data_IF_226889754329
#
_entry.id   IF_226889754329
#
_cell.length_a   1.000
_cell.length_b   1.000
_cell.length_c   1.000
_cell.angle_alpha   90.00
_cell.angle_beta   90.00
_cell.angle_gamma   90.00
#
_symmetry.space_group_name_H-M   'P 1'
#
loop_
_entity.id
_entity.type
_entity.pdbx_description
1 polymer ?
#
# COMPACT_ATOMS: atom_id res chain seq x y z
N UNK A 1 -33.98 49.11 -10.62
CA UNK A 1 -32.51 49.59 -9.51
C UNK A 1 -31.96 48.04 -9.56
N UNK A 2 -30.76 47.55 -10.10
CA UNK A 2 -29.40 47.13 -10.14
C UNK A 2 -28.95 47.15 -9.11
N UNK A 3 -29.26 46.20 -7.64
CA UNK A 3 -28.65 46.60 -6.54
C UNK A 3 -27.04 45.67 -6.40
N UNK A 4 -26.12 46.49 -6.85
CA UNK A 4 -25.08 46.28 -6.39
C UNK A 4 -24.72 45.74 -5.01
N UNK A 5 -25.17 44.74 -4.41
CA UNK A 5 -24.39 44.30 -3.11
C UNK A 5 -23.15 43.96 -3.34
N UNK A 6 -22.29 44.80 -2.54
CA UNK A 6 -20.98 44.63 -2.80
C UNK A 6 -20.59 43.09 -1.94
N UNK A 7 -20.09 42.41 -2.77
CA UNK A 7 -20.11 40.57 -2.19
C UNK A 7 -18.94 40.85 -1.77
N UNK A 8 -18.53 40.93 -0.42
CA UNK A 8 -16.89 40.76 0.24
C UNK A 8 -16.58 39.76 -0.63
N UNK A 9 -15.29 39.33 -0.43
CA UNK A 9 -14.45 38.23 -0.57
C UNK A 9 -15.13 37.20 0.69
N UNK A 10 -14.90 35.91 0.08
CA UNK A 10 -15.39 34.50 1.04
C UNK A 10 -13.79 34.31 1.73
N UNK A 11 -13.23 34.40 2.74
CA UNK A 11 -11.69 34.41 2.86
C UNK A 11 -11.36 32.96 3.43
N UNK A 12 -12.58 32.18 4.06
CA UNK A 12 -12.06 30.51 4.26
C UNK A 12 -12.36 29.83 2.81
N UNK A 13 -13.64 30.06 1.74
CA UNK A 13 -13.76 29.27 0.83
C UNK A 13 -12.15 29.61 -0.11
N UNK A 14 -12.17 31.17 -0.07
CA UNK A 14 -11.06 31.66 -1.43
C UNK A 14 -9.51 30.78 -0.41
N UNK A 15 -9.38 30.39 0.54
CA UNK A 15 -7.94 29.92 1.22
C UNK A 15 -7.76 28.79 0.59
N UNK A 16 -9.01 27.80 0.88
CA UNK A 16 -9.02 25.93 0.41
C UNK A 16 -8.87 26.04 -1.20
N UNK A 17 -9.99 26.80 -2.12
CA UNK A 17 -9.95 26.43 -3.69
C UNK A 17 -8.74 27.31 -4.17
N UNK A 18 -7.83 28.02 -3.54
CA UNK A 18 -6.40 28.27 -3.48
C UNK A 18 -5.32 27.54 -3.55
N UNK A 19 -5.39 26.84 -2.40
CA UNK A 19 -4.60 25.73 -1.55
C UNK A 19 -5.26 24.43 -3.03
N UNK A 20 -6.33 23.95 -3.16
CA UNK A 20 -6.65 23.11 -4.13
C UNK A 20 -6.15 23.60 -5.50
N UNK A 21 -5.99 24.50 -5.99
CA UNK A 21 -5.45 25.00 -7.29
C UNK A 21 -3.72 24.96 -7.18
N UNK A 22 -3.35 25.53 -6.35
CA UNK A 22 -1.96 25.48 -6.14
C UNK A 22 -1.79 23.99 -6.07
N UNK A 23 -2.12 23.45 -5.42
CA UNK A 23 -1.48 21.20 -5.76
C UNK A 23 -2.28 21.09 -6.84
N UNK A 24 -3.22 21.67 -7.32
CA UNK A 24 -3.40 21.04 -8.78
C UNK A 24 -2.37 21.52 -9.71
N UNK A 25 -1.89 22.33 -9.70
CA UNK A 25 -1.42 23.19 -10.52
C UNK A 25 0.19 22.26 -10.53
N UNK A 26 0.61 22.30 -9.00
CA UNK A 26 1.66 21.52 -9.01
C UNK A 26 2.37 20.06 -9.51
N UNK A 27 0.62 19.11 -9.06
CA UNK A 27 1.05 17.89 -9.82
C UNK A 27 1.29 17.93 -11.05
N UNK A 28 0.08 18.65 -11.93
CA UNK A 28 0.10 18.92 -13.19
C UNK A 28 1.33 19.23 -13.88
N UNK A 29 2.61 19.75 -13.28
CA UNK A 29 3.65 20.36 -13.78
C UNK A 29 4.75 19.34 -13.31
N UNK A 30 4.58 19.13 -12.13
CA UNK A 30 5.46 18.29 -11.42
C UNK A 30 5.71 16.76 -12.41
N UNK A 31 7.57 16.70 -12.45
CA UNK A 31 7.34 14.87 -13.08
C UNK A 31 6.60 13.53 -12.08
N UNK A 32 6.39 12.75 -13.07
CA UNK A 32 4.60 12.59 -12.01
C UNK A 32 5.91 11.21 -11.42
N UNK A 33 7.35 10.31 -11.72
CA UNK A 33 7.88 9.65 -11.18
C UNK A 33 8.61 10.36 -9.66
N UNK A 34 8.55 10.97 -9.63
CA UNK A 34 9.57 11.99 -8.18
C UNK A 34 7.64 12.13 -6.89
N UNK A 35 6.98 12.09 -7.23
CA UNK A 35 5.75 12.20 -6.48
C UNK A 35 4.68 11.17 -6.12
N UNK A 36 5.21 10.24 -7.14
CA UNK A 36 3.73 8.78 -6.96
C UNK A 36 4.56 8.21 -5.77
N UNK A 37 3.99 8.50 -4.54
CA UNK A 37 4.48 7.82 -3.75
C UNK A 37 3.14 6.19 -3.61
N UNK A 38 1.81 6.68 -4.49
CA UNK A 38 1.07 5.38 -4.83
C UNK A 38 1.44 4.42 -6.11
N UNK A 39 0.81 3.32 -6.04
CA UNK A 39 0.83 2.03 -7.05
C UNK A 39 -0.20 3.02 -7.68
N UNK A 40 -1.13 3.34 -7.37
CA UNK A 40 -2.70 3.72 -8.42
C UNK A 40 -2.32 5.34 -8.98
N UNK A 41 -0.78 5.69 -8.19
CA UNK A 41 -0.78 7.43 -8.78
C UNK A 41 -0.07 7.47 -9.88
N UNK A 42 0.59 6.63 -10.53
CA UNK A 42 0.84 6.35 -12.30
C UNK A 42 0.02 6.05 -13.23
N UNK A 43 -1.21 5.35 -12.41
CA UNK A 43 -2.44 4.72 -13.31
C UNK A 43 -2.92 6.29 -13.14
N UNK A 44 -3.45 6.98 -12.66
CA UNK A 44 -4.25 8.35 -12.79
C UNK A 44 -3.40 9.63 -13.17
N UNK A 45 -2.26 9.20 -13.57
CA UNK A 45 -1.43 10.27 -14.07
C UNK A 45 -1.82 10.49 -15.78
N UNK A 46 -1.97 9.19 -15.96
CA UNK A 46 -2.06 8.89 -17.41
C UNK A 46 -3.35 8.95 -17.62
N UNK A 47 -4.94 8.97 -17.20
CA UNK A 47 -5.82 9.65 -17.41
C UNK A 47 -6.45 10.57 -17.74
N UNK A 48 -6.90 10.33 -19.25
CA UNK A 48 -7.46 11.73 -19.72
C UNK A 48 -8.70 11.52 -20.36
N UNK A 49 -9.61 12.67 -19.85
CA UNK A 49 -11.12 12.45 -20.47
C UNK A 49 -11.24 13.50 -21.61
N UNK A 50 -11.52 12.97 -22.93
CA UNK A 50 -11.50 13.72 -24.20
C UNK A 50 -10.33 14.59 -24.32
N UNK A 51 -9.08 13.95 -23.84
CA UNK A 51 -7.83 14.84 -24.08
C UNK A 51 -6.99 15.50 -22.91
N UNK A 52 -8.10 16.04 -22.13
CA UNK A 52 -7.82 16.68 -20.58
C UNK A 52 -7.36 16.05 -20.03
N UNK A 53 -6.04 16.01 -19.63
CA UNK A 53 -5.82 15.41 -18.02
C UNK A 53 -6.58 15.41 -16.60
N UNK A 54 -6.73 14.98 -16.39
CA UNK A 54 -7.53 14.85 -14.92
C UNK A 54 -7.33 16.13 -13.87
N UNK A 55 -5.53 16.30 -14.02
CA UNK A 55 -5.57 17.49 -12.96
C UNK A 55 -5.70 19.07 -13.46
N UNK A 56 -5.68 19.21 -15.24
CA UNK A 56 -6.12 20.13 -16.03
C UNK A 56 -7.65 20.33 -15.49
N UNK A 57 -8.61 19.47 -15.41
CA UNK A 57 -10.29 19.41 -14.88
C UNK A 57 -10.10 19.82 -13.65
N UNK A 58 -8.94 19.43 -12.76
CA UNK A 58 -8.66 19.79 -11.09
C UNK A 58 -8.26 21.82 -11.06
N UNK A 59 -7.76 21.88 -12.09
CA UNK A 59 -7.06 23.20 -12.04
C UNK A 59 -8.36 24.13 -12.49
N UNK A 60 -8.95 23.45 -13.33
CA UNK A 60 -10.19 24.68 -13.92
C UNK A 60 -11.44 24.60 -13.18
N UNK A 61 -11.49 23.51 -12.13
CA UNK A 61 -12.40 23.23 -10.86
C UNK A 61 -12.34 24.03 -9.80
N UNK A 62 -10.67 24.38 -9.61
CA UNK A 62 -10.47 25.38 -8.25
C UNK A 62 -10.24 26.80 -8.52
N UNK A 63 -10.07 26.69 -9.73
CA UNK A 63 -9.87 28.30 -10.72
C UNK A 63 -11.81 28.96 -10.16
N UNK A 64 -12.60 28.26 -10.79
CA UNK A 64 -13.75 28.90 -11.05
C UNK A 64 -14.40 29.15 -9.88
N UNK A 65 -14.25 27.44 -9.00
CA UNK A 65 -14.35 28.01 -6.89
C UNK A 65 -13.91 29.35 -6.46
N UNK A 66 -12.60 29.61 -6.63
CA UNK A 66 -11.60 30.49 -6.63
C UNK A 66 -12.46 31.99 -7.04
N UNK A 67 -12.79 32.34 -7.85
CA UNK A 67 -13.32 33.28 -8.49
C UNK A 67 -15.40 33.51 -7.81
N UNK A 68 -15.70 32.07 -7.41
CA UNK A 68 -16.92 32.45 -7.27
C UNK A 68 -16.64 33.05 -5.37
N UNK A 69 -15.50 32.53 -5.57
CA UNK A 69 -15.17 32.99 -3.33
C UNK A 69 -15.18 34.04 -3.84
N UNK A 70 -14.02 35.16 -4.62
CA UNK A 70 -13.49 36.21 -4.52
C UNK A 70 -14.57 37.30 -4.84
N UNK A 71 -15.91 36.66 -5.95
CA UNK A 71 -16.85 37.44 -6.11
C UNK A 71 -18.03 37.20 -4.99
N UNK A 72 -17.72 36.87 -4.46
CA UNK A 72 -18.71 36.54 -3.17
C UNK A 72 -19.50 36.15 -3.01
N UNK A 73 -19.93 35.30 -4.06
CA UNK A 73 -21.08 33.97 -4.82
C UNK A 73 -21.51 33.22 -3.97
N UNK A 74 -21.98 33.24 -2.87
CA UNK A 74 -22.32 31.89 -1.99
C UNK A 74 -23.10 30.86 -2.44
N UNK A 75 -24.22 30.99 -3.35
CA UNK A 75 -25.02 30.56 -3.78
C UNK A 75 -24.37 29.27 -4.98
N UNK A 76 -23.95 30.12 -5.99
CA UNK A 76 -22.99 29.94 -6.86
C UNK A 76 -22.22 28.60 -6.49
N UNK A 77 -21.17 29.43 -5.78
CA UNK A 77 -20.25 28.70 -5.19
C UNK A 77 -20.49 26.92 -5.11
N UNK A 78 -21.74 27.34 -3.76
CA UNK A 78 -21.90 26.20 -3.39
C UNK A 78 -22.30 25.13 -4.48
N UNK A 79 -23.60 25.63 -5.45
CA UNK A 79 -23.92 25.01 -6.44
C UNK A 79 -22.59 24.20 -7.22
N UNK A 80 -21.40 25.00 -7.93
CA UNK A 80 -20.14 24.17 -8.32
C UNK A 80 -19.86 23.18 -7.51
N UNK A 81 -19.24 24.18 -6.29
CA UNK A 81 -18.74 22.58 -5.22
C UNK A 81 -19.27 21.29 -4.76
N UNK A 82 -21.00 21.73 -4.90
CA UNK A 82 -21.68 20.35 -4.90
C UNK A 82 -21.16 19.42 -6.29
N UNK A 83 -21.00 20.25 -7.24
CA UNK A 83 -20.97 19.67 -8.58
C UNK A 83 -19.48 18.84 -9.12
N UNK A 84 -18.52 19.40 -8.22
CA UNK A 84 -17.43 19.13 -8.39
C UNK A 84 -17.27 18.17 -7.27
N UNK A 85 -17.69 18.10 -6.54
CA UNK A 85 -17.79 17.24 -4.83
C UNK A 85 -18.52 15.66 -5.17
N UNK A 86 -19.60 15.97 -6.44
CA UNK A 86 -20.47 15.09 -6.84
C UNK A 86 -19.50 14.36 -7.97
N UNK A 87 -18.56 14.55 -8.92
CA UNK A 87 -17.76 14.45 -9.92
C UNK A 87 -16.38 13.58 -9.00
N UNK A 88 -16.13 14.42 -7.88
CA UNK A 88 -14.96 13.46 -7.02
C UNK A 88 -15.37 12.32 -6.59
N UNK A 89 -16.93 12.29 -5.75
CA UNK A 89 -17.18 10.91 -5.39
C UNK A 89 -17.61 9.78 -6.22
N UNK A 90 -17.58 9.89 -7.76
CA UNK A 90 -17.48 9.35 -8.98
C UNK A 90 -16.40 8.56 -8.80
N UNK A 91 -15.17 9.50 -8.94
CA UNK A 91 -13.54 9.40 -8.74
C UNK A 91 -13.29 8.15 -8.03
N UNK A 92 -13.52 8.78 -6.56
CA UNK A 92 -13.34 7.90 -5.29
C UNK A 92 -14.02 6.66 -5.52
N UNK A 93 -15.20 6.24 -6.12
CA UNK A 93 -15.98 5.39 -6.16
C UNK A 93 -14.92 4.54 -7.41
N UNK A 94 -14.51 4.82 -8.70
CA UNK A 94 -13.80 4.10 -9.90
C UNK A 94 -12.25 3.99 -8.70
N UNK A 95 -11.26 4.95 -8.10
CA UNK A 95 -10.31 4.28 -7.32
C UNK A 95 -10.92 2.74 -6.18
N UNK A 96 -12.24 2.76 -5.77
CA UNK A 96 -12.20 1.68 -4.96
C UNK A 96 -12.17 0.42 -5.25
N UNK A 97 -12.69 0.37 -6.64
CA UNK A 97 -12.58 -0.65 -7.82
C UNK A 97 -10.99 -1.00 -8.34
N UNK A 98 -10.35 -0.05 -8.66
CA UNK A 98 -9.31 -0.35 -9.30
C UNK A 98 -7.96 -0.19 -8.54
N UNK A 99 -7.53 1.19 -8.16
CA UNK A 99 -6.82 1.20 -7.12
C UNK A 99 -6.14 2.69 -6.29
N UNK A 100 -6.03 2.54 -5.28
CA UNK A 100 -6.15 3.75 -4.43
C UNK A 100 -4.75 4.99 -4.95
N UNK A 101 -4.79 6.11 -5.41
CA UNK A 101 -4.12 7.09 -5.73
C UNK A 101 -4.32 8.38 -4.31
N UNK A 102 -2.83 8.20 -3.84
CA UNK A 102 -2.40 9.48 -2.65
C UNK A 102 -2.83 10.76 -2.98
N UNK A 103 -2.67 11.20 -4.26
CA UNK A 103 -2.99 12.67 -4.92
C UNK A 103 -4.17 12.87 -5.32
N UNK A 104 -4.61 11.99 -5.72
CA UNK A 104 -5.67 11.68 -5.67
C UNK A 104 -6.91 12.27 -4.60
N UNK A 105 -6.77 11.26 -3.21
CA UNK A 105 -7.14 11.58 -1.97
C UNK A 105 -7.23 13.45 -1.73
N UNK A 106 -5.92 14.02 -1.58
CA UNK A 106 -5.44 14.76 -1.12
C UNK A 106 -6.83 16.08 -1.64
N UNK A 107 -6.44 15.79 -3.40
CA UNK A 107 -7.63 16.49 -4.24
C UNK A 107 -8.81 16.76 -3.62
N UNK A 108 -9.50 15.19 -3.66
CA UNK A 108 -10.75 14.95 -2.64
C UNK A 108 -11.01 15.55 -1.62
N UNK A 109 -10.08 15.30 -0.68
CA UNK A 109 -10.32 16.51 0.48
C UNK A 109 -10.09 17.84 0.38
N UNK A 110 -9.48 18.51 -0.72
CA UNK A 110 -9.72 19.66 -1.27
C UNK A 110 -11.10 20.24 -1.29
N UNK A 111 -11.48 19.74 -2.55
CA UNK A 111 -13.07 19.47 -2.67
C UNK A 111 -14.06 19.25 -1.57
N UNK A 112 -14.08 18.72 -0.88
CA UNK A 112 -14.98 18.64 0.22
C UNK A 112 -14.65 19.74 0.90
N UNK A 113 -13.68 19.78 1.52
CA UNK A 113 -13.57 21.12 2.56
C UNK A 113 -14.13 22.62 1.68
N UNK A 114 -13.66 22.19 -0.02
CA UNK A 114 -14.03 23.80 -0.68
C UNK A 114 -15.83 24.00 -0.43
N UNK A 115 -16.29 22.22 -0.27
CA UNK A 115 -18.36 22.19 -0.53
C UNK A 115 -18.26 22.99 0.81
N UNK A 116 -17.79 22.32 2.15
CA UNK A 116 -18.14 22.63 3.30
C UNK A 116 -18.14 24.11 3.95
N UNK A 117 -16.75 24.47 3.00
CA UNK A 117 -16.73 25.85 3.43
C UNK A 117 -17.83 26.76 2.68
N UNK A 118 -18.11 26.74 1.58
CA UNK A 118 -19.51 27.51 0.94
C UNK A 118 -20.43 27.06 1.27
N UNK A 119 -20.64 25.90 1.92
CA UNK A 119 -22.40 25.17 3.16
C UNK A 119 -22.43 26.05 4.15
N UNK A 120 -20.96 26.64 4.79
CA UNK A 120 -21.07 27.05 5.99
C UNK A 120 -21.11 28.52 6.05
N UNK A 121 -20.32 29.27 4.38
CA UNK A 121 -20.73 30.23 4.29
C UNK A 121 -22.11 30.82 3.97
N UNK A 122 -22.75 29.67 3.44
CA UNK A 122 -24.37 30.09 3.16
C UNK A 122 -25.30 30.01 4.49
N UNK A 123 -24.93 28.76 5.26
CA UNK A 123 -25.90 28.73 6.33
C UNK A 123 -26.29 29.88 7.27
N UNK A 124 -27.27 29.99 7.67
CA UNK A 124 -27.70 31.17 8.28
C UNK A 124 -28.38 30.36 10.26
N UNK A 125 -28.64 31.18 11.27
CA UNK A 125 -28.85 30.07 12.12
C UNK A 125 -30.65 30.46 11.78
N UNK A 126 -31.27 31.31 10.79
CA UNK A 126 -32.43 31.37 10.63
C UNK A 126 -32.89 30.04 9.43
N UNK A 127 -31.97 29.51 8.63
CA UNK A 127 -32.53 28.76 7.68
C UNK A 127 -30.94 27.63 7.40
N UNK A 128 -30.79 26.32 8.34
CA UNK A 128 -30.13 25.57 8.73
C UNK A 128 -30.22 24.67 7.46
N UNK A 129 -28.94 24.18 6.75
CA UNK A 129 -29.01 23.86 5.67
C UNK A 129 -29.25 22.04 5.95
N UNK A 130 -29.84 21.48 5.58
CA UNK A 130 -30.40 19.84 5.73
C UNK A 130 -29.09 19.22 6.23
N UNK A 131 -28.98 17.70 5.97
CA UNK A 131 -27.69 16.95 6.66
C UNK A 131 -26.58 16.71 5.01
N UNK A 132 -25.83 16.89 5.34
CA UNK A 132 -24.64 17.37 3.99
C UNK A 132 -24.28 16.07 3.43
N UNK A 133 -25.57 14.83 2.89
CA UNK A 133 -25.49 13.64 2.12
C UNK A 133 -24.01 13.55 1.40
N UNK A 134 -23.58 14.69 0.40
CA UNK A 134 -22.71 14.64 -0.15
C UNK A 134 -21.54 14.39 0.71
N UNK A 135 -21.11 15.03 1.73
CA UNK A 135 -19.97 14.90 2.51
C UNK A 135 -19.98 13.53 3.27
N UNK A 136 -21.11 12.66 3.91
CA UNK A 136 -21.31 11.95 4.51
C UNK A 136 -20.90 10.66 3.23
N UNK A 137 -21.10 10.37 1.82
CA UNK A 137 -20.58 9.52 1.09
C UNK A 137 -19.07 9.85 0.51
N UNK A 138 -18.96 10.93 0.38
CA UNK A 138 -17.59 11.03 0.17
C UNK A 138 -16.51 10.55 1.39
N UNK A 139 -17.12 11.00 2.62
CA UNK A 139 -16.66 10.40 3.77
C UNK A 139 -16.11 8.71 3.80
N UNK A 140 -17.52 7.83 3.35
CA UNK A 140 -17.42 6.52 3.12
C UNK A 140 -16.78 6.05 2.37
N UNK A 141 -16.87 6.76 1.35
CA UNK A 141 -15.69 6.31 0.19
C UNK A 141 -14.10 6.74 0.42
N UNK A 142 -13.75 8.00 0.83
CA UNK A 142 -12.58 8.60 1.20
C UNK A 142 -11.75 7.50 2.37
N UNK A 143 -12.50 6.89 3.17
CA UNK A 143 -12.15 6.16 4.28
C UNK A 143 -12.20 4.73 3.48
N UNK A 144 -13.15 4.27 3.01
CA UNK A 144 -12.37 3.02 2.33
C UNK A 144 -11.25 3.10 1.25
N UNK A 145 -10.51 4.21 0.61
CA UNK A 145 -9.75 4.31 -0.07
C UNK A 145 -8.53 4.70 0.57
N UNK A 146 -8.44 5.05 1.83
CA UNK A 146 -7.95 5.37 2.57
C UNK A 146 -7.35 4.18 3.45
N UNK A 147 -7.78 3.50 3.56
CA UNK A 147 -7.77 2.19 4.37
C UNK A 147 -6.67 0.88 3.14
N UNK A 148 -7.82 1.18 2.08
CA UNK A 148 -6.47 0.03 0.81
C UNK A 148 -5.34 1.20 0.59
N UNK A 149 -4.62 2.73 0.69
CA UNK A 149 -4.13 3.11 0.65
C UNK A 149 -2.89 3.07 1.74
N UNK A 150 -3.62 2.77 2.87
CA UNK A 150 -2.48 2.41 4.18
C UNK A 150 -2.21 0.75 3.92
N UNK A 151 -3.44 0.05 3.16
CA UNK A 151 -2.60 -1.55 3.31
C UNK A 151 -1.34 -1.48 2.11
N UNK A 152 -1.47 -0.97 0.78
CA UNK A 152 -0.39 -1.21 -0.01
C UNK A 152 0.96 -0.21 0.26
N UNK A 153 0.79 0.77 1.79
CA UNK A 153 2.01 1.36 2.44
C UNK A 153 2.41 0.70 3.51
N UNK A 154 1.42 -0.13 3.92
CA UNK A 154 2.26 -1.18 5.21
C UNK A 154 2.88 -2.16 4.49
N UNK A 155 4.23 -1.91 4.14
CA UNK A 155 4.99 -3.09 3.99
C UNK A 155 5.47 -4.11 4.69
N UNK A 156 5.57 -5.49 4.70
CA UNK A 156 5.93 -6.44 5.82
C UNK A 156 7.13 -5.73 6.85
N UNK A 157 6.61 -5.51 7.95
CA UNK A 157 7.88 -5.67 8.93
C UNK A 157 8.82 -6.91 8.96
N UNK A 158 9.78 -6.34 8.03
CA UNK A 158 11.26 -7.13 8.00
C UNK A 158 12.04 -7.38 8.85
N UNK A 159 12.45 -8.43 10.08
CA UNK A 159 13.07 -8.78 10.85
C UNK A 159 15.01 -8.50 10.18
N UNK A 160 14.91 -9.22 9.28
CA UNK A 160 16.66 -9.14 8.70
C UNK A 160 16.40 -9.37 7.43
N UNK A 161 17.33 -8.79 6.03
CA UNK A 161 17.14 -8.27 4.86
C UNK A 161 16.99 -7.04 4.57
N UNK A 162 16.55 -6.91 2.76
CA UNK A 162 16.54 -5.78 2.40
C UNK A 162 14.77 -6.13 1.88
N UNK A 163 14.33 -4.43 1.64
CA UNK A 163 12.51 -4.46 0.63
C UNK A 163 12.83 -5.24 -0.67
N UNK A 164 14.04 -4.70 -1.28
CA UNK A 164 14.41 -5.40 -2.62
C UNK A 164 14.86 -6.88 -2.82
N UNK A 165 14.91 -7.47 -1.83
CA UNK A 165 15.27 -8.87 -1.60
C UNK A 165 14.44 -9.81 -2.84
N UNK A 166 15.36 -10.61 -3.16
CA UNK A 166 14.55 -11.14 -4.85
C UNK A 166 13.69 -12.64 -3.94
N UNK A 167 13.79 -12.83 -2.72
CA UNK A 167 13.03 -13.57 -1.89
C UNK A 167 12.70 -13.62 -0.27
N UNK A 168 11.73 -13.24 -0.13
CA UNK A 168 10.85 -12.61 0.81
C UNK A 168 10.16 -14.24 1.67
N UNK A 169 10.60 -14.64 2.55
CA UNK A 169 10.20 -15.43 3.69
C UNK A 169 9.54 -14.97 4.70
N UNK A 170 7.89 -16.03 5.03
CA UNK A 170 7.30 -15.46 6.24
C UNK A 170 7.45 -16.68 6.62
N UNK A 171 7.41 -16.44 8.10
CA UNK A 171 8.03 -17.59 8.98
C UNK A 171 7.72 -17.26 10.09
N UNK A 172 6.82 -18.98 11.13
CA UNK A 172 7.03 -18.66 12.54
C UNK A 172 7.98 -19.42 13.02
N UNK A 173 8.93 -19.25 13.95
CA UNK A 173 9.69 -19.95 14.90
C UNK A 173 9.16 -21.11 14.86
N UNK A 174 7.85 -21.40 15.52
CA UNK A 174 7.17 -23.08 16.04
C UNK A 174 7.24 -24.11 15.05
N UNK A 175 6.47 -23.12 13.73
CA UNK A 175 6.67 -23.79 12.69
C UNK A 175 7.73 -24.67 12.08
N UNK A 176 7.93 -25.95 11.67
CA UNK A 176 8.54 -27.46 11.65
C UNK A 176 8.83 -27.22 9.94
N UNK A 177 8.13 -26.59 9.20
CA UNK A 177 8.14 -26.26 7.75
C UNK A 177 8.85 -25.10 7.35
N UNK A 178 8.79 -24.21 8.32
CA UNK A 178 9.48 -22.84 8.00
C UNK A 178 11.30 -23.54 8.53
N UNK A 179 11.35 -24.43 9.51
CA UNK A 179 12.73 -24.21 9.46
C UNK A 179 13.21 -24.95 8.45
N UNK A 180 12.87 -26.31 7.93
CA UNK A 180 13.57 -26.38 6.51
C UNK A 180 13.50 -25.63 5.76
N UNK A 181 12.65 -25.01 5.34
CA UNK A 181 12.86 -23.36 4.42
C UNK A 181 13.94 -22.32 4.77
N UNK A 182 13.88 -22.65 6.22
CA UNK A 182 14.94 -21.43 6.54
C UNK A 182 16.15 -22.10 6.32
N UNK A 183 16.61 -23.25 6.58
CA UNK A 183 17.97 -23.79 6.53
C UNK A 183 17.90 -23.98 5.19
N UNK A 184 17.35 -24.46 3.90
CA UNK A 184 17.50 -24.55 2.42
C UNK A 184 17.93 -22.92 1.55
N UNK A 185 17.57 -21.97 2.54
CA UNK A 185 17.73 -20.91 2.26
C UNK A 185 18.98 -20.10 2.43
N UNK A 186 19.79 -20.97 3.59
CA UNK A 186 21.23 -20.57 3.66
C UNK A 186 22.68 -19.85 2.82
N UNK A 187 22.42 -20.67 1.31
CA UNK A 187 23.16 -20.22 0.47
C UNK A 187 22.72 -18.68 -0.29
N UNK A 188 21.33 -18.43 0.18
CA UNK A 188 21.05 -16.89 -0.48
C UNK A 188 21.18 -16.15 0.77
N UNK A 189 21.01 -16.68 1.51
CA UNK A 189 20.66 -15.50 2.74
C UNK A 189 20.51 -13.74 2.64
N UNK A 190 22.02 -13.55 1.70
CA UNK A 190 21.91 -12.12 1.67
C UNK A 190 20.63 -11.20 0.79
N UNK A 191 20.18 -11.99 -0.28
CA UNK A 191 19.03 -11.69 -0.84
C UNK A 191 17.76 -12.63 -0.31
N UNK A 192 17.42 -12.26 0.74
CA UNK A 192 16.40 -12.83 1.30
C UNK A 192 16.07 -11.89 2.96
N UNK A 193 14.47 -11.78 2.54
CA UNK A 193 14.10 -10.74 3.61
C UNK A 193 13.24 -11.55 4.34
N UNK A 194 13.77 -12.12 5.71
CA UNK A 194 13.08 -12.80 6.95
C UNK A 194 11.97 -12.08 7.57
N UNK A 195 10.66 -12.25 6.99
CA UNK A 195 9.56 -11.54 7.49
C UNK A 195 8.43 -12.98 9.08
N UNK A 196 8.84 -12.42 10.10
CA UNK A 196 8.36 -13.21 11.54
C UNK A 196 6.67 -12.88 11.53
N UNK A 197 6.17 -14.14 11.85
CA UNK A 197 4.63 -14.21 11.65
C UNK A 197 4.41 -15.16 13.10
N UNK A 198 3.95 -14.39 14.05
CA UNK A 198 3.57 -15.25 15.63
C UNK A 198 2.29 -16.01 15.46
N UNK A 199 2.52 -16.85 15.14
CA UNK A 199 1.11 -18.40 15.43
C UNK A 199 0.72 -18.27 17.12
N UNK A 200 1.64 -17.97 17.72
CA UNK A 200 1.41 -18.11 19.24
C UNK A 200 2.44 -17.26 19.77
N UNK A 201 1.73 -17.08 21.24
CA UNK A 201 2.53 -16.25 22.12
C UNK A 201 4.50 -16.35 22.51
N UNK A 202 4.32 -17.95 22.15
CA UNK A 202 5.78 -18.18 22.48
C UNK A 202 6.40 -17.81 21.35
N UNK A 203 6.09 -17.83 19.59
CA UNK A 203 6.37 -17.38 18.86
C UNK A 203 7.02 -15.84 18.68
N UNK A 204 5.65 -15.62 19.78
CA UNK A 204 5.78 -13.58 19.97
C UNK A 204 7.36 -13.81 20.78
N UNK A 205 7.69 -14.43 21.91
CA UNK A 205 8.57 -14.28 22.68
C UNK A 205 10.15 -14.82 21.94
N UNK A 206 9.90 -15.79 21.05
CA UNK A 206 11.84 -16.14 20.42
C UNK A 206 11.79 -14.90 19.10
N UNK A 207 10.28 -14.01 18.65
CA UNK A 207 10.69 -13.17 17.87
C UNK A 207 11.32 -12.18 18.42
N UNK A 208 11.06 -11.59 19.89
CA UNK A 208 11.43 -10.56 20.30
C UNK A 208 13.09 -10.83 20.86
N UNK A 209 13.18 -12.00 20.94
CA UNK A 209 14.59 -12.90 21.62
C UNK A 209 15.47 -12.66 19.95
N UNK A 210 15.03 -12.82 19.14
CA UNK A 210 16.06 -12.80 17.72
C UNK A 210 16.14 -11.56 17.37
N UNK A 211 14.81 -10.26 17.76
CA UNK A 211 14.90 -8.66 17.21
C UNK A 211 16.24 -7.98 18.01
N UNK A 212 16.22 -8.83 19.43
CA UNK A 212 17.04 -8.14 20.38
C UNK A 212 18.54 -8.71 19.94
N UNK A 213 18.80 -9.83 19.52
CA UNK A 213 20.40 -10.43 19.29
C UNK A 213 20.38 -9.47 17.85
N UNK A 214 20.08 -9.61 17.37
CA UNK A 214 20.48 -8.98 15.52
C UNK A 214 20.26 -7.69 15.52
N UNK A 215 19.73 -6.46 16.57
CA UNK A 215 20.09 -5.47 16.48
C UNK A 215 21.52 -5.50 17.53
N UNK A 216 21.86 -6.50 18.14
CA UNK A 216 23.59 -6.54 18.82
C UNK A 216 24.25 -6.98 17.69
N UNK A 217 23.98 -7.34 16.56
CA UNK A 217 24.92 -7.64 15.79
C UNK A 217 25.11 -9.26 14.79
N UNK A 218 23.94 -9.96 15.99
CA UNK A 218 24.10 -11.32 15.42
C UNK A 218 23.74 -11.71 13.97
N UNK A 219 23.87 -12.51 13.84
CA UNK A 219 23.71 -13.25 12.04
C UNK A 219 22.12 -13.46 12.25
N UNK A 220 21.23 -13.87 11.25
CA UNK A 220 19.69 -14.60 11.48
C UNK A 220 19.46 -15.18 11.83
N UNK A 221 20.64 -16.64 10.99
CA UNK A 221 20.30 -18.03 11.43
C UNK A 221 21.10 -18.36 12.83
N UNK A 222 21.88 -17.59 13.40
CA UNK A 222 21.80 -17.87 14.66
C UNK A 222 21.34 -17.03 15.45
N UNK A 223 20.69 -15.99 15.34
CA UNK A 223 19.37 -15.46 16.53
C UNK A 223 18.23 -16.72 16.25
N UNK A 224 17.72 -17.38 14.90
CA UNK A 224 17.03 -18.02 15.00
C UNK A 224 16.98 -19.16 15.76
N UNK A 225 18.06 -19.61 15.51
CA UNK A 225 18.32 -21.17 16.66
C UNK A 225 18.46 -20.87 17.80
N UNK A 226 18.99 -20.09 18.05
CA UNK A 226 19.29 -19.31 19.55
C UNK A 226 17.62 -19.08 20.52
N UNK A 227 16.70 -18.69 19.24
CA UNK A 227 15.31 -18.39 19.89
C UNK A 227 14.81 -19.77 19.79
N UNK A 228 15.27 -20.55 19.11
CA UNK A 228 14.08 -22.00 18.71
C UNK A 228 14.65 -22.87 19.75
N UNK A 229 15.93 -22.64 20.30
CA UNK A 229 16.49 -23.98 21.03
C UNK A 229 16.24 -23.20 22.33
N UNK A 230 16.59 -22.62 23.37
CA UNK A 230 16.47 -21.52 24.11
C UNK A 230 14.64 -21.36 24.48
N UNK A 231 14.28 -22.10 25.56
CA UNK A 231 12.78 -21.66 26.10
C UNK A 231 12.82 -20.03 26.40
N UNK A 232 12.14 -19.67 25.34
CA UNK A 232 11.75 -17.67 25.32
C UNK A 232 11.76 -17.32 26.19
N UNK A 233 12.18 -16.41 27.35
CA UNK A 233 11.90 -15.73 27.92
C UNK A 233 10.83 -15.28 27.75
N UNK A 234 9.66 -15.18 28.68
CA UNK A 234 8.84 -14.20 28.05
C UNK A 234 8.58 -12.83 28.04
N UNK A 235 8.31 -12.22 27.04
CA UNK A 235 8.13 -10.80 26.93
C UNK A 235 7.89 -9.78 28.16
N UNK A 236 8.08 -9.84 28.99
CA UNK A 236 7.59 -9.35 30.09
C UNK A 236 8.65 -8.88 30.20
N UNK A 237 10.28 -8.78 29.78
CA UNK A 237 11.27 -7.81 30.13
C UNK A 237 11.27 -6.49 28.93
N UNK A 238 10.41 -6.47 28.26
CA UNK A 238 9.61 -5.44 27.43
C UNK A 238 8.59 -4.74 27.75
N UNK A 239 8.82 -2.80 27.67
CA UNK A 239 8.01 -1.96 28.37
C UNK A 239 6.85 -2.15 27.85
N UNK A 240 5.69 -2.13 28.07
CA UNK A 240 4.08 -2.51 27.46
C UNK A 240 4.30 -1.58 25.98
N UNK A 241 4.55 -0.68 25.48
CA UNK A 241 4.77 0.09 24.63
C UNK A 241 5.91 -0.88 23.33
N UNK A 242 6.83 -1.10 23.82
CA UNK A 242 7.96 -1.96 22.93
C UNK A 242 6.96 -2.88 22.54
N UNK A 243 6.29 -3.95 23.57
CA UNK A 243 5.25 -5.02 23.61
C UNK A 243 4.03 -4.77 22.50
N UNK A 244 3.12 -3.87 22.54
CA UNK A 244 2.15 -3.17 21.63
C UNK A 244 3.12 -3.30 20.33
N UNK A 245 3.87 -2.43 19.76
CA UNK A 245 4.97 -2.15 18.90
C UNK A 245 4.90 -3.33 18.28
N UNK A 246 5.36 -4.46 19.02
CA UNK A 246 5.63 -5.45 18.15
C UNK A 246 4.38 -6.19 17.70
N UNK A 247 3.80 -6.92 18.84
CA UNK A 247 2.31 -6.97 18.05
C UNK A 247 1.43 -6.33 17.17
N UNK A 248 1.71 -4.99 17.24
CA UNK A 248 1.45 -4.21 15.90
C UNK A 248 2.29 -4.70 14.68
N UNK A 249 3.21 -5.32 14.51
CA UNK A 249 4.60 -5.81 13.50
C UNK A 249 3.82 -6.92 12.87
N UNK A 250 4.03 -7.48 14.01
CA UNK A 250 3.52 -9.10 13.61
C UNK A 250 1.91 -9.28 13.15
N UNK A 251 0.85 -8.36 13.29
CA UNK A 251 -0.57 -8.31 13.13
C UNK A 251 -0.24 -7.87 11.02
N UNK A 252 0.37 -6.95 11.32
CA UNK A 252 0.96 -6.62 9.38
C UNK A 252 1.41 -7.64 9.22
N UNK A 253 2.35 -8.15 9.42
CA UNK A 253 2.73 -9.58 8.45
C UNK A 253 1.96 -10.52 8.23
N UNK A 254 1.17 -11.20 9.65
CA UNK A 254 -0.06 -12.00 9.20
C UNK A 254 -1.01 -11.90 8.56
N UNK A 255 -1.38 -10.37 8.62
CA UNK A 255 -2.20 -9.72 7.40
C UNK A 255 -1.82 -9.85 5.74
N UNK A 256 -0.57 -9.60 5.52
CA UNK A 256 0.41 -9.65 4.54
C UNK A 256 0.21 -11.15 3.96
N UNK A 257 0.07 -12.44 4.93
CA UNK A 257 0.28 -13.64 4.34
C UNK A 257 -1.30 -13.89 3.81
N UNK A 258 -2.46 -13.39 4.58
CA UNK A 258 -3.88 -13.54 4.51
C UNK A 258 -4.38 -12.92 3.01
N UNK A 259 -3.44 -11.75 2.54
CA UNK A 259 -3.78 -11.16 1.64
C UNK A 259 -3.08 -11.53 0.29
N UNK A 260 -2.06 -12.29 0.87
CA UNK A 260 -1.21 -13.15 -0.61
C UNK A 260 -2.03 -14.12 -1.06
N UNK A 261 -3.84 -14.45 -0.09
CA UNK A 261 -3.92 -16.27 -0.48
C UNK A 261 -4.06 -16.81 0.37
N UNK A 262 -2.33 -16.77 1.58
CA UNK A 262 -2.09 -18.18 2.70
C UNK A 262 -2.69 -17.97 3.77
N UNK A 263 -2.92 -18.91 4.17
CA UNK A 263 -3.41 -19.08 6.15
C UNK A 263 -2.39 -20.27 6.59
N UNK A 264 -0.97 -20.26 5.78
CA UNK A 264 0.03 -21.35 6.35
C UNK A 264 1.87 -20.64 6.16
N UNK A 265 1.97 -21.08 6.91
CA UNK A 265 3.33 -21.29 6.82
C UNK A 265 4.12 -22.68 6.84
N UNK A 266 5.57 -22.03 6.02
CA UNK A 266 6.30 -20.85 5.23
C UNK A 266 5.15 -20.00 4.30
N UNK A 267 5.06 -18.97 4.54
CA UNK A 267 4.68 -18.68 2.89
C UNK A 267 6.17 -17.58 1.94
N UNK A 268 6.25 -18.38 0.72
CA UNK A 268 7.47 -17.76 -0.17
C UNK A 268 6.96 -17.23 -0.96
N UNK A 269 7.41 -15.90 -1.13
CA UNK A 269 7.58 -15.24 -2.32
C UNK A 269 8.65 -14.60 -2.84
N UNK A 270 8.70 -14.63 -3.91
CA UNK A 270 9.72 -14.38 -5.32
C UNK A 270 9.54 -13.21 -5.68
N UNK A 271 10.02 -11.86 -5.83
CA UNK A 271 9.74 -10.61 -6.38
C UNK A 271 11.51 -10.62 -7.13
N UNK A 272 10.70 -10.34 -8.83
CA UNK A 272 11.61 -10.46 -9.68
C UNK A 272 11.36 -11.49 -10.73
N UNK A 273 11.83 -11.36 -11.78
CA UNK A 273 12.26 -12.48 -12.64
C UNK A 273 13.40 -13.09 -11.91
N UNK A 274 13.80 -14.32 -11.90
CA UNK A 274 14.81 -14.89 -11.88
C UNK A 274 16.14 -14.78 -12.58
N UNK A 275 17.19 -13.64 -12.49
CA UNK A 275 18.60 -13.50 -13.41
C UNK A 275 19.07 -14.54 -13.66
N UNK A 276 17.73 -15.62 -14.72
CA UNK A 276 18.27 -16.59 -15.19
C UNK A 276 19.51 -16.34 -15.95
N UNK A 277 20.70 -17.15 -15.97
CA UNK A 277 21.94 -16.33 -16.70
C UNK A 277 21.82 -17.28 -17.87
N UNK A 278 21.05 -16.08 -19.09
CA UNK A 278 21.49 -17.03 -20.42
C UNK A 278 20.25 -15.84 -21.52
N UNK A 279 19.40 -15.36 -20.65
CA UNK A 279 18.68 -14.03 -21.73
C UNK A 279 19.08 -12.88 -21.62
N UNK A 280 20.04 -12.53 -22.73
CA UNK A 280 20.45 -11.44 -23.31
C UNK A 280 19.27 -10.38 -22.98
N UNK A 281 19.42 -9.32 -22.93
CA UNK A 281 18.99 -7.98 -22.80
C UNK A 281 18.77 -7.87 -24.56
N UNK A 282 17.72 -8.49 -25.03
CA UNK A 282 17.05 -7.44 -26.44
C UNK A 282 15.69 -8.70 -26.56
N UNK A 283 14.80 -8.69 -26.01
CA UNK A 283 13.39 -9.40 -26.12
C UNK A 283 12.40 -8.71 -26.77
N UNK A 284 11.66 -8.17 -27.61
CA UNK A 284 10.14 -7.12 -27.21
C UNK A 284 9.40 -8.07 -26.18
N UNK A 285 8.27 -7.40 -25.11
CA UNK A 285 7.39 -7.59 -24.11
C UNK A 285 6.70 -8.67 -25.41
N UNK A 286 6.33 -10.02 -24.65
CA UNK A 286 5.56 -10.66 -25.57
C UNK A 286 4.64 -11.34 -24.50
N UNK A 287 3.12 -11.22 -24.12
CA UNK A 287 2.52 -12.08 -23.45
C UNK A 287 2.98 -13.64 -23.17
N UNK A 288 2.60 -13.74 -22.02
CA UNK A 288 2.01 -15.84 -21.89
C UNK A 288 1.69 -15.47 -20.91
N UNK A 289 0.54 -15.41 -20.54
CA UNK A 289 -0.04 -16.35 -19.48
C UNK A 289 0.11 -17.55 -19.30
N UNK A 290 1.05 -17.84 -18.79
CA UNK A 290 1.51 -19.96 -18.57
C UNK A 290 0.40 -20.45 -17.53
N UNK A 291 -0.18 -21.39 -17.56
CA UNK A 291 -0.58 -22.10 -17.00
C UNK A 291 -0.23 -22.97 -15.62
N UNK A 292 -0.37 -22.79 -14.59
CA UNK A 292 0.25 -23.62 -13.37
C UNK A 292 -0.28 -25.35 -13.41
N UNK A 293 1.03 -25.86 -13.56
CA UNK A 293 0.79 -27.62 -13.51
C UNK A 293 1.55 -27.84 -11.91
N UNK A 294 0.72 -29.02 -11.26
CA UNK A 294 0.79 -28.95 -9.99
C UNK A 294 2.11 -30.07 -9.94
N UNK A 295 3.12 -30.02 -9.33
CA UNK A 295 4.19 -31.19 -9.07
C UNK A 295 3.70 -32.29 -8.44
N UNK A 296 3.47 -33.14 -9.12
CA UNK A 296 3.21 -34.84 -7.96
C UNK A 296 4.50 -35.12 -7.61
N UNK A 297 4.73 -35.55 -5.94
CA UNK A 297 5.56 -35.63 -5.54
C UNK A 297 5.59 -37.41 -5.86
N UNK A 298 6.52 -37.95 -7.04
CA UNK A 298 6.44 -39.44 -6.63
C UNK A 298 7.60 -39.83 -5.40
N UNK A 299 6.84 -40.73 -4.89
CA UNK A 299 7.64 -41.25 -3.29
C UNK A 299 8.32 -42.65 -3.42
N UNK A 300 9.37 -42.66 -2.90
CA UNK A 300 10.16 -44.30 -3.05
C UNK A 300 9.65 -45.28 -2.51
N UNK A 301 8.99 -46.18 -3.33
CA UNK A 301 9.16 -47.73 -2.92
C UNK A 301 9.88 -49.10 -3.90
N UNK A 302 10.31 -49.93 -2.98
CA UNK A 302 12.06 -50.47 -2.99
C UNK A 302 11.49 -51.59 -4.15
N UNK A 303 12.83 -51.99 -4.47
CA UNK A 303 13.67 -53.02 -4.83
C UNK A 303 13.47 -53.72 -6.16
N UNK A 304 14.43 -54.75 -6.43
CA UNK A 304 15.70 -54.30 -7.23
C UNK A 304 16.04 -55.36 -8.23
N UNK A 305 16.57 -55.06 -9.76
CA UNK A 305 16.98 -55.65 -10.48
C UNK A 305 18.24 -54.89 -11.36
N UNK A 306 19.63 -55.46 -11.18
CA UNK A 306 20.62 -55.05 -12.05
C UNK A 306 20.78 -54.68 -13.59
N UNK A 307 21.26 -53.68 -13.93
CA UNK A 307 22.19 -53.98 -14.93
C UNK A 307 23.56 -52.65 -14.79
N UNK A 308 24.80 -53.04 -14.54
CA UNK A 308 25.98 -52.29 -14.83
C UNK A 308 26.56 -50.59 -15.52
N UNK A 309 27.05 -49.96 -15.13
CA UNK A 309 27.64 -49.09 -16.53
C UNK A 309 28.63 -49.42 -16.58
N UNK A 310 28.52 -49.06 -18.03
CA UNK A 310 30.16 -49.02 -18.32
C UNK A 310 31.08 -48.24 -18.42
N UNK A 311 32.45 -48.33 -17.84
CA UNK A 311 33.54 -47.62 -17.28
C UNK A 311 33.93 -47.28 -18.91
N UNK A 312 34.45 -46.33 -19.39
CA UNK A 312 35.20 -46.12 -20.47
C UNK A 312 36.31 -45.23 -19.96
N UNK A 313 37.78 -45.51 -19.25
CA UNK A 313 38.88 -45.00 -19.80
C UNK A 313 39.91 -45.41 -20.69
N UNK A 314 40.65 -44.44 -20.90
CA UNK A 314 41.35 -45.01 -22.38
C UNK A 314 41.02 -44.62 -23.74
N UNK A 315 41.20 -43.20 -24.55
CA UNK A 315 42.71 -42.81 -25.17
C UNK A 315 43.01 -41.23 -24.68
#
# INVERSE_FOLDING_TARGET
MLQRRNSSPLGIPLLVCLAGLSFATWVAFADSQETCISTGCQLFSDLSYAGVSLWHVGMFAFATLSLAALLGRTGLGLALAGLFLLGDIALLALMAFIAPCANCLIIATLFALSYAAFRAAKASPREPLGFPWLLFIWALLCSSNLVSLAEERLSPWILQGTPEASVRIYFSPSCPACRDAIMGLLPSAKDVAFIPVAENDDDLNAIAVMQGQIAEGSSFFLAYRRATEATPRPVALLSATQEASLRFKLLRNKAHVFAAGSNRLPLIQTHGLAKLPGIGSNAPAADATLPLQPLEFEGCSGQPSAAPCPDATAR
#
